data_IF_192374401342
#
_entry.id   IF_192374401342
#
_cell.length_a   1.000
_cell.length_b   1.000
_cell.length_c   1.000
_cell.angle_alpha   90.00
_cell.angle_beta   90.00
_cell.angle_gamma   90.00
#
_symmetry.space_group_name_H-M   'P 1'
#
loop_
_entity.id
_entity.type
_entity.pdbx_description
1 polymer ?
#
# COMPACT_ATOMS: atom_id res chain seq x y z
N UNK A 1 -31.90 7.93 0.33
CA UNK A 1 -31.30 7.08 1.72
C UNK A 1 -29.74 6.42 0.94
N UNK A 2 -28.69 7.36 1.48
CA UNK A 2 -27.35 6.46 0.66
C UNK A 2 -26.95 6.19 2.53
N UNK A 3 -27.06 4.35 2.25
CA UNK A 3 -27.16 3.68 3.31
C UNK A 3 -26.06 4.02 4.52
N UNK A 4 -26.50 3.67 5.32
CA UNK A 4 -24.78 3.90 6.44
C UNK A 4 -23.58 3.42 6.27
N UNK A 5 -23.79 1.82 5.46
CA UNK A 5 -22.74 1.38 5.15
C UNK A 5 -21.57 1.87 4.55
N UNK A 6 -22.05 2.73 3.68
CA UNK A 6 -20.49 3.57 2.91
C UNK A 6 -19.45 4.94 3.49
N UNK A 7 -20.59 5.48 4.81
CA UNK A 7 -19.59 6.07 5.93
C UNK A 7 -18.08 5.82 6.59
N UNK A 8 -18.31 4.58 6.48
CA UNK A 8 -16.86 3.52 7.49
C UNK A 8 -16.17 3.30 6.10
N UNK A 9 -16.43 3.37 5.21
CA UNK A 9 -15.37 2.78 3.85
C UNK A 9 -14.18 4.08 3.34
N UNK A 10 -13.05 3.59 3.82
CA UNK A 10 -11.98 4.49 2.78
C UNK A 10 -11.80 4.34 1.59
N UNK A 11 -12.27 3.51 0.91
CA UNK A 11 -12.12 2.43 -0.31
C UNK A 11 -13.39 1.98 -0.97
N UNK A 12 -13.82 2.22 -1.87
CA UNK A 12 -14.96 2.21 -2.60
C UNK A 12 -14.68 1.73 -3.97
N UNK A 13 -14.13 0.02 -4.46
CA UNK A 13 -14.51 -0.02 -5.73
C UNK A 13 -15.36 -0.82 -6.65
N UNK A 14 -15.98 -0.28 -7.52
CA UNK A 14 -17.21 -1.00 -8.29
C UNK A 14 -17.01 -1.41 -9.15
N UNK A 15 -16.85 -2.57 -9.97
CA UNK A 15 -16.74 -3.32 -11.49
C UNK A 15 -15.80 -2.60 -12.26
N UNK A 16 -15.06 -2.35 -11.41
CA UNK A 16 -13.42 -1.83 -12.05
C UNK A 16 -12.83 -2.76 -13.13
N UNK A 17 -12.51 -2.31 -14.24
CA UNK A 17 -11.75 -2.61 -15.65
C UNK A 17 -10.42 -2.06 -15.90
N UNK A 18 -9.84 -2.81 -16.34
CA UNK A 18 -8.23 -2.21 -16.65
C UNK A 18 -7.93 -2.94 -17.98
N UNK A 19 -7.91 -2.46 -19.31
CA UNK A 19 -7.32 -2.50 -20.52
C UNK A 19 -5.79 -2.52 -20.64
N UNK A 20 -5.09 -2.69 -21.12
CA UNK A 20 -3.32 -2.28 -21.57
C UNK A 20 -3.39 -2.19 -22.56
N UNK A 21 -3.00 -1.27 -23.46
CA UNK A 21 -3.21 -0.96 -24.91
C UNK A 21 -2.36 -2.38 -25.63
N UNK A 22 -1.59 -2.90 -25.54
CA UNK A 22 -1.13 -4.24 -25.49
C UNK A 22 -2.26 -5.68 -25.62
N UNK A 23 -3.72 -5.06 -25.47
CA UNK A 23 -4.97 -5.84 -25.21
C UNK A 23 -4.74 -7.28 -23.98
N UNK A 24 -3.83 -6.51 -22.82
CA UNK A 24 -3.88 -7.22 -21.23
C UNK A 24 -5.22 -6.92 -20.43
N UNK A 25 -5.80 -7.78 -20.59
CA UNK A 25 -7.05 -7.34 -19.67
C UNK A 25 -6.30 -7.90 -18.06
N UNK A 26 -5.70 -6.86 -17.27
CA UNK A 26 -5.39 -6.76 -16.28
C UNK A 26 -6.27 -6.71 -15.25
N UNK A 27 -7.59 -6.21 -15.01
CA UNK A 27 -8.72 -6.00 -13.84
C UNK A 27 -9.59 -6.33 -14.66
N UNK A 28 -10.97 -7.58 -14.27
CA UNK A 28 -12.05 -7.71 -14.56
C UNK A 28 -13.17 -8.03 -13.82
N UNK A 29 -13.79 -6.66 -14.14
CA UNK A 29 -14.82 -6.38 -13.08
C UNK A 29 -14.86 -6.19 -11.13
N UNK A 30 -13.73 -6.09 -11.00
CA UNK A 30 -13.37 -6.00 -9.85
C UNK A 30 -14.12 -5.07 -8.84
N UNK A 31 -14.65 -5.37 -8.03
CA UNK A 31 -15.19 -5.05 -6.69
C UNK A 31 -14.74 -5.31 -5.38
N UNK A 32 -14.89 -4.10 -4.24
CA UNK A 32 -14.09 -4.52 -3.04
C UNK A 32 -14.26 -3.17 -2.39
N UNK A 33 -14.65 -3.08 -0.99
CA UNK A 33 -14.88 -2.65 -0.16
C UNK A 33 -13.70 -2.87 0.81
N UNK A 34 -12.76 -1.14 1.83
CA UNK A 34 -11.87 -1.44 2.87
C UNK A 34 -12.56 -0.53 3.68
N UNK A 35 -12.50 -0.71 4.92
CA UNK A 35 -12.69 0.04 6.47
C UNK A 35 -11.62 1.32 6.50
N UNK A 36 -12.05 2.38 7.35
CA UNK A 36 -11.49 3.00 8.00
C UNK A 36 -10.66 2.25 9.07
N UNK A 37 -9.32 2.17 9.39
CA UNK A 37 -8.33 1.60 9.89
C UNK A 37 -8.20 -0.54 9.78
N UNK A 38 -8.88 -0.80 8.65
CA UNK A 38 -9.01 -1.93 8.47
C UNK A 38 -7.40 -2.34 7.57
N UNK A 39 -6.59 -3.25 7.71
CA UNK A 39 -5.61 -4.08 7.06
C UNK A 39 -6.07 -4.93 6.22
N UNK A 40 -6.16 -4.42 4.95
CA UNK A 40 -6.48 -5.69 3.83
C UNK A 40 -4.92 -6.11 3.04
N UNK A 41 -4.84 -7.39 3.33
CA UNK A 41 -4.06 -8.05 2.28
C UNK A 41 -4.30 -8.52 1.24
N UNK A 42 -3.16 -8.76 -0.37
CA UNK A 42 -3.62 -8.85 -1.40
C UNK A 42 -2.29 -10.16 -2.21
N UNK A 43 -2.94 -11.47 -2.34
CA UNK A 43 -1.87 -12.54 -2.22
C UNK A 43 -2.77 -12.96 -4.01
N UNK A 44 -1.85 -13.31 -4.71
CA UNK A 44 -2.02 -14.16 -5.70
C UNK A 44 -0.65 -14.58 -6.33
N UNK A 45 -0.51 -15.55 -7.66
CA UNK A 45 0.22 -15.43 -8.20
C UNK A 45 1.06 -14.25 -9.14
N UNK A 46 2.14 -14.17 -9.71
CA UNK A 46 2.68 -13.25 -10.08
C UNK A 46 2.11 -13.27 -11.58
N UNK A 47 1.33 -11.87 -12.00
CA UNK A 47 0.86 -11.11 -13.38
C UNK A 47 -0.60 -11.31 -12.76
N UNK A 48 -0.84 -11.83 -11.89
CA UNK A 48 -2.71 -11.31 -11.41
C UNK A 48 -3.63 -10.14 -11.40
N UNK A 49 -2.65 -9.34 -11.39
CA UNK A 49 -3.21 -7.87 -11.40
C UNK A 49 -3.49 -6.86 -10.24
N UNK A 50 -2.73 -7.24 -9.10
CA UNK A 50 -2.26 -6.98 -7.69
C UNK A 50 -1.62 -5.60 -7.69
N UNK A 51 -0.52 -5.24 -8.22
CA UNK A 51 -0.07 -4.45 -8.24
C UNK A 51 -0.86 -3.48 -9.41
N UNK A 52 -1.58 -3.87 -9.97
CA UNK A 52 -2.33 -2.82 -10.78
C UNK A 52 -3.55 -2.50 -10.35
N UNK A 53 -3.80 -3.56 -9.48
CA UNK A 53 -5.23 -2.92 -8.71
C UNK A 53 -4.88 -1.95 -7.76
N UNK A 54 -3.80 -2.68 -6.79
CA UNK A 54 -3.44 -1.68 -6.05
C UNK A 54 -3.53 0.03 -6.77
N UNK A 55 -2.29 0.27 -7.59
CA UNK A 55 -2.23 1.57 -7.99
C UNK A 55 -3.51 2.00 -8.77
N UNK A 56 -4.37 1.59 -8.87
CA UNK A 56 -5.28 2.35 -9.12
C UNK A 56 -6.00 3.24 -7.84
N UNK A 57 -5.46 2.44 -6.86
CA UNK A 57 -6.41 3.35 -5.47
C UNK A 57 -5.84 4.57 -5.85
N UNK A 58 -4.55 5.14 -6.28
CA UNK A 58 -4.23 6.54 -5.69
C UNK A 58 -4.02 7.19 -7.39
N UNK A 59 -4.72 6.45 -8.30
CA UNK A 59 -4.59 6.90 -10.06
C UNK A 59 -3.12 6.94 -10.71
N UNK A 60 -2.26 5.88 -10.24
CA UNK A 60 -0.99 5.74 -11.17
C UNK A 60 -1.05 5.34 -11.70
N UNK A 61 -2.10 4.39 -11.90
CA UNK A 61 -2.19 3.55 -13.30
C UNK A 61 -4.18 3.83 -12.73
N UNK A 62 -4.56 4.28 -14.38
CA UNK A 62 -6.05 4.69 -15.07
C UNK A 62 -6.78 3.44 -15.16
N UNK A 63 -8.27 3.25 -14.57
CA UNK A 63 -8.79 2.53 -15.02
C UNK A 63 -9.62 2.69 -15.77
N UNK A 64 -10.19 1.10 -16.78
CA UNK A 64 -10.77 1.31 -18.49
C UNK A 64 -12.43 1.88 -18.18
N UNK A 65 -12.80 1.38 -17.13
CA UNK A 65 -14.35 1.48 -16.84
C UNK A 65 -14.33 0.84 -15.09
N UNK A 66 -15.63 1.62 -14.35
CA UNK A 66 -16.32 1.01 -13.32
C UNK A 66 -16.02 2.48 -12.44
N UNK A 67 -15.85 2.68 -11.15
CA UNK A 67 -15.63 3.59 -10.14
C UNK A 67 -14.72 3.13 -9.30
N UNK A 68 -14.23 4.37 -8.39
CA UNK A 68 -13.78 4.22 -7.26
C UNK A 68 -13.76 5.67 -6.58
N UNK A 69 -13.76 4.79 -5.44
CA UNK A 69 -14.14 6.56 -4.56
C UNK A 69 -12.68 6.35 -3.42
N UNK A 70 -12.12 6.97 -2.50
CA UNK A 70 -10.97 6.63 -2.30
C UNK A 70 -11.35 7.78 -1.19
N UNK A 71 -11.27 7.89 0.50
CA UNK A 71 -11.73 9.16 1.16
C UNK A 71 -13.07 10.14 1.05
N UNK A 72 -13.55 9.48 0.25
CA UNK A 72 -14.97 10.04 0.19
C UNK A 72 -14.54 10.81 -1.20
N UNK A 73 -13.73 10.89 -1.85
CA UNK A 73 -13.15 11.40 -3.03
C UNK A 73 -13.65 10.72 -4.01
N UNK A 74 -14.55 10.39 -5.24
CA UNK A 74 -14.94 9.96 -6.15
C UNK A 74 -13.86 10.40 -7.71
N UNK A 75 -12.79 9.07 -7.73
CA UNK A 75 -11.32 9.52 -8.26
C UNK A 75 -11.83 9.84 -9.59
N UNK A 76 -12.83 9.49 -10.71
CA UNK A 76 -13.39 10.15 -12.12
C UNK A 76 -14.26 11.08 -12.13
N UNK A 77 -14.81 11.76 -10.79
CA UNK A 77 -15.40 12.82 -11.30
C UNK A 77 -15.40 13.89 -11.86
N UNK A 78 -16.01 14.96 -12.61
CA UNK A 78 -15.27 15.59 -12.87
C UNK A 78 -15.09 16.29 -12.64
N UNK A 79 -13.96 17.42 -12.38
CA UNK A 79 -13.27 18.44 -11.74
C UNK A 79 -12.75 17.79 -10.70
N UNK A 80 -12.43 16.53 -10.10
CA UNK A 80 -11.39 16.02 -8.89
C UNK A 80 -9.92 16.58 -9.02
N UNK A 81 -9.34 16.78 -8.11
CA UNK A 81 -8.17 16.93 -7.91
C UNK A 81 -7.85 15.77 -7.61
N UNK A 82 -6.91 15.37 -8.34
CA UNK A 82 -6.68 14.11 -7.72
C UNK A 82 -4.96 14.11 -6.99
N UNK A 83 -4.61 15.45 -6.70
CA UNK A 83 -3.28 15.72 -6.12
C UNK A 83 -3.67 15.78 -3.96
N UNK A 84 -4.98 16.62 -4.58
CA UNK A 84 -5.78 16.18 -3.43
C UNK A 84 -5.63 15.08 -2.62
N UNK A 85 -6.25 13.95 -3.27
CA UNK A 85 -6.41 12.56 -2.88
C UNK A 85 -5.45 12.10 -2.79
N UNK A 86 -4.39 12.26 -3.35
CA UNK A 86 -2.48 11.33 -3.52
C UNK A 86 -1.82 12.35 -2.03
N UNK A 87 -2.23 13.49 -1.70
CA UNK A 87 -2.03 13.64 -0.14
C UNK A 87 -2.25 13.07 1.22
N UNK A 88 -3.29 12.20 1.12
CA UNK A 88 -4.11 11.62 1.76
C UNK A 88 -3.76 9.95 1.83
N UNK A 89 -3.21 10.14 0.61
CA UNK A 89 -2.89 8.16 0.29
C UNK A 89 -1.24 8.01 0.17
N UNK A 90 -0.69 7.89 1.24
CA UNK A 90 0.82 7.24 1.12
C UNK A 90 1.01 5.54 0.24
N UNK A 91 1.97 6.27 -0.42
CA UNK A 91 2.66 5.32 -1.44
C UNK A 91 3.98 4.38 -1.14
N UNK A 92 4.21 3.15 -0.64
CA UNK A 92 5.14 2.13 -0.61
C UNK A 92 5.88 1.12 -1.77
N UNK A 93 6.30 1.52 -2.99
CA UNK A 93 7.09 1.01 -3.75
C UNK A 93 7.41 -0.18 -3.52
N UNK A 94 7.90 -1.66 -4.38
CA UNK A 94 8.53 -2.80 -4.47
C UNK A 94 10.32 -1.87 -4.50
N UNK A 95 10.57 -0.75 -5.33
CA UNK A 95 12.13 -0.29 -5.37
C UNK A 95 11.52 1.16 -4.60
N UNK A 96 12.31 1.89 -4.20
CA UNK A 96 12.42 2.35 -2.58
C UNK A 96 12.06 3.63 -2.97
N UNK A 97 12.42 3.78 -4.16
CA UNK A 97 12.50 5.55 -5.03
C UNK A 97 13.08 6.27 -4.24
N UNK A 98 14.21 6.52 -3.50
CA UNK A 98 14.75 7.58 -2.94
C UNK A 98 15.31 8.71 -3.54
N UNK A 99 15.49 9.53 -3.47
CA UNK A 99 15.96 11.10 -3.97
C UNK A 99 17.61 10.28 -4.07
N UNK A 100 18.19 9.85 -5.03
CA UNK A 100 19.51 9.61 -4.81
C UNK A 100 20.47 10.72 -4.17
N UNK A 101 19.83 11.96 -4.70
CA UNK A 101 21.24 13.21 -4.11
C UNK A 101 20.47 13.59 -2.58
N UNK A 102 19.68 12.97 -2.05
CA UNK A 102 19.39 13.62 -1.04
C UNK A 102 19.77 12.56 0.31
N UNK A 103 19.59 13.17 1.36
CA UNK A 103 19.83 12.32 2.44
C UNK A 103 18.80 11.46 2.91
N UNK A 104 18.74 10.61 3.89
CA UNK A 104 17.61 9.63 4.47
C UNK A 104 16.57 11.20 4.99
N UNK A 105 17.08 11.78 6.01
CA UNK A 105 16.63 12.72 6.34
C UNK A 105 15.36 13.94 5.19
N UNK A 106 16.27 14.12 4.55
CA UNK A 106 16.25 15.23 3.25
C UNK A 106 15.17 14.62 2.42
N UNK A 107 15.00 13.48 2.47
CA UNK A 107 14.14 12.19 1.53
C UNK A 107 12.79 12.13 2.08
N UNK A 108 12.49 12.56 3.36
CA UNK A 108 11.48 12.06 4.41
C UNK A 108 10.91 14.25 4.12
N UNK A 109 11.98 14.65 4.77
CA UNK A 109 11.12 16.68 4.48
C UNK A 109 10.61 16.98 3.36
N UNK A 110 10.95 16.19 2.16
CA UNK A 110 10.78 17.21 1.22
C UNK A 110 9.59 16.99 1.03
N UNK A 111 8.46 16.23 0.96
CA UNK A 111 6.75 16.24 0.56
C UNK A 111 6.31 17.39 1.63
N UNK A 112 6.41 16.97 2.76
CA UNK A 112 5.65 18.32 3.74
C UNK A 112 6.43 19.55 3.36
N UNK A 113 7.80 19.99 3.13
CA UNK A 113 7.90 21.12 2.71
C UNK A 113 7.32 22.09 1.38
N UNK A 114 7.36 20.85 0.36
CA UNK A 114 6.32 21.24 -0.77
C UNK A 114 4.76 21.18 -1.13
N UNK A 115 4.47 20.46 -0.28
CA UNK A 115 3.59 20.04 -0.11
C UNK A 115 2.33 20.67 0.46
N UNK A 116 2.89 20.50 2.37
CA UNK A 116 1.97 21.30 3.24
C UNK A 116 2.50 22.34 3.14
N UNK A 117 3.07 23.26 2.86
CA UNK A 117 4.22 24.16 3.22
C UNK A 117 4.53 24.65 4.35
N UNK A 118 5.22 23.22 4.97
CA UNK A 118 6.01 23.44 6.39
C UNK A 118 7.54 24.10 6.00
N UNK A 119 7.66 24.66 7.01
CA UNK A 119 9.05 25.28 7.58
C UNK A 119 10.16 24.27 7.78
N UNK A 120 11.12 24.80 7.54
CA UNK A 120 12.41 23.77 7.24
C UNK A 120 12.65 23.20 8.86
N UNK A 121 12.42 23.55 9.31
CA UNK A 121 12.62 23.69 11.61
C UNK A 121 11.44 22.52 11.34
N UNK A 122 10.17 22.84 11.15
CA UNK A 122 9.18 22.08 11.31
C UNK A 122 8.88 20.68 10.69
N UNK A 123 9.33 20.59 9.28
CA UNK A 123 9.58 19.43 8.20
C UNK A 123 10.69 18.64 9.07
N UNK A 124 11.90 19.01 9.42
CA UNK A 124 12.90 18.27 10.52
C UNK A 124 12.54 18.12 11.62
N UNK A 125 12.08 18.40 12.08
CA UNK A 125 11.19 17.58 13.46
C UNK A 125 10.49 16.50 13.41
N UNK A 126 9.69 17.06 12.43
CA UNK A 126 8.58 15.98 11.88
C UNK A 126 9.64 14.59 11.47
N UNK A 127 10.33 14.69 10.56
CA UNK A 127 10.95 13.77 9.84
C UNK A 127 11.91 12.93 11.01
N UNK A 128 12.55 14.02 12.04
CA UNK A 128 13.41 13.07 12.88
C UNK A 128 12.67 12.33 13.41
N UNK A 129 11.23 12.92 14.15
CA UNK A 129 10.63 11.84 14.74
C UNK A 129 9.79 10.53 13.78
N UNK A 130 10.11 10.48 12.55
CA UNK A 130 9.52 9.29 11.94
C UNK A 130 11.07 8.47 11.28
N UNK A 131 11.96 9.09 11.01
CA UNK A 131 12.99 8.54 11.26
C UNK A 131 13.23 7.06 12.69
N UNK A 132 12.96 7.95 13.95
CA UNK A 132 13.34 7.19 15.00
C UNK A 132 12.40 6.04 14.90
N UNK A 133 10.57 6.55 14.82
CA UNK A 133 9.98 5.59 14.69
C UNK A 133 10.32 4.21 13.63
N UNK A 134 10.92 4.46 12.45
CA UNK A 134 11.48 3.23 11.87
C UNK A 134 12.88 2.81 12.33
N UNK A 135 13.39 3.36 13.47
CA UNK A 135 14.28 2.84 13.82
C UNK A 135 15.53 3.22 13.20
N UNK A 136 15.61 4.20 12.58
CA UNK A 136 16.84 4.75 11.63
C UNK A 136 17.49 6.48 12.19
N UNK A 137 17.37 6.65 13.36
CA UNK A 137 18.12 7.75 13.97
C UNK A 137 19.57 8.02 13.91
N UNK A 138 19.89 6.78 13.98
CA UNK A 138 21.85 7.11 13.78
C UNK A 138 22.10 7.24 11.68
N UNK A 139 21.04 7.25 11.63
CA UNK A 139 21.32 6.95 9.51
C UNK A 139 20.98 8.26 8.99
N UNK A 140 20.54 9.21 9.40
CA UNK A 140 19.48 10.49 9.07
C UNK A 140 20.38 11.33 7.77
N UNK A 141 21.86 11.25 8.43
CA UNK A 141 22.96 12.02 7.08
C UNK A 141 23.50 11.02 6.24
N UNK A 142 22.70 9.67 5.82
CA UNK A 142 23.00 8.99 4.90
C UNK A 142 22.02 9.11 4.02
N UNK A 143 23.33 8.88 2.51
CA UNK A 143 22.33 8.80 1.72
C UNK A 143 22.06 7.43 0.85
N UNK A 144 21.26 7.33 0.59
CA UNK A 144 20.43 5.59 -0.55
C UNK A 144 21.72 5.29 -0.52
N UNK A 145 22.67 5.26 -1.05
CA UNK A 145 23.86 4.50 -1.64
C UNK A 145 24.64 3.86 -0.65
N UNK A 146 24.89 4.81 0.65
CA UNK A 146 25.15 3.78 2.27
C UNK A 146 23.89 3.10 2.66
N UNK A 147 22.91 2.90 2.56
CA UNK A 147 22.00 2.39 3.08
C UNK A 147 21.52 1.01 2.85
N UNK A 148 21.54 -0.21 3.56
CA UNK A 148 20.80 -1.43 3.30
C UNK A 148 19.51 -1.24 2.54
N UNK A 149 19.39 -2.09 1.78
CA UNK A 149 17.99 -2.18 1.07
C UNK A 149 16.51 -2.03 2.32
N UNK A 150 16.75 -3.11 3.45
CA UNK A 150 15.41 -2.83 4.32
C UNK A 150 15.94 -1.19 5.26
N UNK A 151 17.10 -0.98 4.88
CA UNK A 151 17.07 0.62 5.70
C UNK A 151 16.50 1.87 4.95
N UNK A 152 16.71 1.29 2.98
CA UNK A 152 16.06 2.28 2.01
C UNK A 152 14.47 2.42 2.29
N UNK A 153 14.15 1.08 2.64
CA UNK A 153 12.57 0.73 2.62
C UNK A 153 12.18 1.41 3.80
N UNK A 154 12.43 1.13 5.01
CA UNK A 154 12.19 1.80 6.23
C UNK A 154 12.16 3.28 5.56
N UNK A 155 12.97 4.10 5.08
CA UNK A 155 13.25 5.56 4.81
C UNK A 155 11.70 5.85 3.94
N UNK A 156 11.75 5.01 2.86
CA UNK A 156 10.39 5.03 1.78
C UNK A 156 9.32 5.33 2.75
N UNK A 157 9.10 3.96 3.79
CA UNK A 157 7.65 4.22 4.75
C UNK A 157 7.97 5.74 5.27
N UNK A 158 8.94 5.88 6.11
CA UNK A 158 8.78 7.66 6.76
C UNK A 158 8.49 8.34 6.09
N UNK A 159 9.02 8.41 4.82
CA UNK A 159 8.67 9.42 3.67
C UNK A 159 6.96 9.67 3.45
N UNK A 160 6.39 8.23 3.05
CA UNK A 160 5.24 8.04 3.00
C UNK A 160 4.20 8.61 4.30
N UNK A 161 5.13 8.13 5.38
CA UNK A 161 4.02 8.62 6.53
C UNK A 161 4.03 10.21 6.98
N UNK A 162 5.24 10.95 6.32
CA UNK A 162 5.39 12.59 6.24
C UNK A 162 4.63 13.37 6.25
N UNK A 163 3.71 12.29 5.32
CA UNK A 163 2.43 13.11 5.04
C UNK A 163 1.31 13.25 5.68
N UNK A 164 1.25 12.43 6.79
CA UNK A 164 -0.38 11.82 7.75
C UNK A 164 -1.32 11.37 6.99
N UNK A 165 -0.93 10.38 6.08
CA UNK A 165 -2.01 9.85 5.17
C UNK A 165 -3.32 9.06 5.79
N UNK A 166 -4.86 9.14 5.47
CA UNK A 166 -5.65 8.31 6.09
C UNK A 166 -5.72 6.79 5.64
N UNK A 167 -4.60 6.90 4.54
CA UNK A 167 -4.89 5.64 3.47
C UNK A 167 -2.81 4.78 3.40
N UNK A 168 -2.23 4.00 3.53
CA UNK A 168 -1.41 3.36 3.09
C UNK A 168 -1.40 2.20 2.27
N UNK A 169 -0.64 2.65 1.03
CA UNK A 169 -0.61 0.97 0.02
C UNK A 169 0.81 0.76 -0.10
N UNK A 170 0.78 -0.53 0.03
CA UNK A 170 2.13 -1.26 -0.36
C UNK A 170 2.00 -2.07 -1.57
N UNK A 171 3.59 -1.89 -1.98
CA UNK A 171 3.11 -2.76 -3.42
C UNK A 171 4.54 -3.55 -3.22
N UNK A 172 4.73 -4.88 -2.75
CA UNK A 172 5.46 -5.59 -2.72
C UNK A 172 6.49 -5.21 -1.82
N UNK A 173 6.33 -4.57 -0.92
CA UNK A 173 7.74 -3.70 0.45
C UNK A 173 8.71 -4.65 0.52
N UNK A 174 8.98 -5.91 0.65
CA UNK A 174 10.01 -6.56 1.16
C UNK A 174 10.50 -7.24 0.08
N UNK A 175 9.91 -7.30 -1.39
CA UNK A 175 10.29 -8.72 -2.68
C UNK A 175 11.75 -8.05 -2.91
N UNK A 176 12.69 -6.47 -2.66
CA UNK A 176 13.31 -6.54 -3.52
C UNK A 176 14.53 -6.37 -2.41
N UNK A 177 14.12 -7.00 -1.29
CA UNK A 177 15.28 -7.10 -0.23
C UNK A 177 15.51 -8.80 0.45
N UNK A 178 17.07 -8.91 0.48
CA UNK A 178 17.52 -9.93 1.47
C UNK A 178 16.79 -10.80 2.53
N UNK A 179 16.40 -11.67 2.50
CA UNK A 179 15.64 -12.32 3.65
C UNK A 179 16.08 -11.99 4.87
N UNK A 180 17.18 -11.66 5.54
CA UNK A 180 17.52 -10.87 6.89
C UNK A 180 17.03 -10.05 6.99
N UNK A 181 16.87 -9.11 5.83
CA UNK A 181 16.52 -7.84 6.01
C UNK A 181 14.65 -7.77 5.84
N UNK A 182 13.72 -8.35 5.99
CA UNK A 182 12.81 -8.50 5.66
C UNK A 182 11.34 -8.37 7.22
N UNK A 183 12.28 -8.92 7.83
CA UNK A 183 11.70 -8.76 9.38
C UNK A 183 11.66 -7.54 9.51
N UNK A 184 12.79 -6.87 9.62
CA UNK A 184 12.80 -5.55 10.19
C UNK A 184 11.65 -4.77 9.34
N UNK A 185 11.30 -4.70 7.98
CA UNK A 185 10.33 -3.74 7.66
C UNK A 185 9.17 -4.31 7.76
N UNK A 186 8.79 -5.70 7.83
CA UNK A 186 7.53 -6.29 8.45
C UNK A 186 7.28 -5.89 10.24
N UNK A 187 8.07 -5.34 10.92
CA UNK A 187 7.92 -5.28 12.30
C UNK A 187 7.28 -3.86 11.87
N UNK A 188 7.96 -2.56 10.88
CA UNK A 188 7.58 -1.56 10.90
C UNK A 188 6.20 -1.43 10.67
N UNK A 189 5.55 -2.28 9.68
CA UNK A 189 4.54 -2.51 8.39
C UNK A 189 3.45 -3.08 10.33
N UNK A 190 4.06 -3.83 10.92
CA UNK A 190 2.87 -4.70 11.78
C UNK A 190 2.53 -3.13 12.91
N UNK A 191 3.65 -2.26 13.30
CA UNK A 191 3.48 -1.36 14.36
C UNK A 191 1.80 -0.32 13.83
N UNK A 192 2.52 -0.15 12.36
CA UNK A 192 1.44 0.90 11.87
C UNK A 192 -0.30 0.03 11.87
N UNK A 193 -0.08 -1.11 11.34
CA UNK A 193 -1.86 -2.10 11.97
C UNK A 193 -1.70 -1.81 13.33
N UNK A 194 -1.47 -2.46 13.95
CA UNK A 194 -1.68 -1.76 15.57
C UNK A 194 -2.20 -0.54 16.16
N UNK A 195 -1.49 0.44 15.16
CA UNK A 195 -1.66 1.81 15.23
C UNK A 195 -2.98 1.95 14.60
N UNK A 196 -4.15 0.91 14.29
CA UNK A 196 -4.86 1.61 13.73
C UNK A 196 -5.03 2.58 12.14
N UNK A 197 -3.86 2.21 11.45
CA UNK A 197 -3.69 2.65 10.08
C UNK A 197 -4.45 1.91 9.38
N UNK A 198 -5.08 2.70 7.93
CA UNK A 198 -5.64 1.75 7.14
C UNK A 198 -4.87 1.27 5.99
N UNK A 199 -4.62 0.19 5.12
CA UNK A 199 -3.46 -0.60 4.80
C UNK A 199 -4.16 -1.04 3.32
N UNK A 200 -3.87 -1.15 2.37
CA UNK A 200 -3.76 -2.30 1.37
C UNK A 200 -2.19 -2.47 1.36
N UNK A 201 -1.81 -3.85 1.27
CA UNK A 201 -0.47 -4.80 1.21
C UNK A 201 -0.36 -6.07 -0.26
N UNK A 202 0.54 -5.79 -1.27
CA UNK A 202 0.31 -6.63 -1.59
C UNK A 202 1.58 -7.30 -1.08
N UNK A 203 1.45 -8.40 -1.05
CA UNK A 203 2.80 -9.22 -0.23
C UNK A 203 2.44 -10.74 -0.78
N UNK A 204 3.85 -11.37 -0.78
CA UNK A 204 4.07 -12.81 -0.81
C UNK A 204 4.70 -13.60 0.77
N UNK A 205 4.17 -12.16 1.46
CA UNK A 205 4.87 -12.68 2.56
C UNK A 205 3.59 -13.69 3.67
N UNK A 206 3.06 -14.71 3.73
CA UNK A 206 2.08 -15.51 4.00
C UNK A 206 1.85 -15.25 5.29
N UNK A 207 3.08 -15.47 6.09
CA UNK A 207 3.08 -15.49 7.33
C UNK A 207 2.81 -14.07 7.53
N UNK A 208 3.19 -12.73 7.36
CA UNK A 208 2.60 -11.26 7.96
C UNK A 208 1.55 -11.22 7.31
N UNK A 209 0.71 -11.97 6.39
CA UNK A 209 -0.79 -11.41 5.69
C UNK A 209 -1.99 -11.94 6.64
N UNK A 210 -1.25 -13.40 7.37
CA UNK A 210 -2.18 -14.39 8.27
C UNK A 210 -2.25 -13.70 9.43
N UNK A 211 -0.72 -12.41 10.46
CA UNK A 211 -1.11 -12.38 11.08
C UNK A 211 -1.63 -10.59 11.92
N UNK A 212 -1.19 -10.27 10.34
CA UNK A 212 -1.33 -8.85 10.75
C UNK A 212 -2.77 -8.27 10.17
N UNK A 213 -3.15 -8.79 8.68
CA UNK A 213 -4.09 -8.50 7.98
C UNK A 213 -5.75 -8.95 8.53
N UNK A 214 -6.85 -7.94 8.30
CA UNK A 214 -8.43 -8.36 8.78
C UNK A 214 -8.53 -9.26 8.04
N UNK A 215 -8.41 -8.94 6.77
CA UNK A 215 -8.92 -9.34 5.65
C UNK A 215 -7.91 -9.84 4.59
N UNK A 216 -8.00 -10.95 4.17
CA UNK A 216 -6.93 -11.03 2.63
C UNK A 216 -8.03 -11.25 1.49
N UNK A 217 -7.67 -10.53 0.55
CA UNK A 217 -8.20 -10.51 -1.37
C UNK A 217 -6.95 -11.63 -2.32
N UNK A 218 -7.54 -12.87 -2.36
CA UNK A 218 -7.37 -13.56 -3.66
C UNK A 218 -7.26 -13.37 -4.41
N UNK A 219 -6.36 -12.69 -5.94
CA UNK A 219 -6.58 -12.47 -7.12
C UNK A 219 -5.70 -13.61 -8.28
N UNK A 220 -6.76 -13.84 -8.96
CA UNK A 220 -6.26 -14.44 -10.26
C UNK A 220 -6.40 -14.05 -11.12
N UNK A 221 -5.63 -13.76 -12.61
CA UNK A 221 -6.04 -13.40 -13.95
C UNK A 221 -6.92 -12.17 -13.92
N UNK A 222 -6.44 -11.63 -12.84
CA UNK A 222 -7.21 -10.10 -12.87
C UNK A 222 -8.59 -10.15 -12.12
N UNK A 223 -8.75 -11.07 -11.86
CA UNK A 223 -10.22 -11.08 -11.20
C UNK A 223 -10.09 -11.33 -9.38
N UNK A 224 -11.11 -10.61 -8.77
CA UNK A 224 -10.89 -11.14 -7.19
C UNK A 224 -11.68 -12.38 -7.19
N UNK A 225 -11.17 -13.20 -6.58
CA UNK A 225 -11.53 -14.85 -6.14
C UNK A 225 -12.24 -14.89 -5.33
N UNK A 226 -11.29 -14.12 -4.28
CA UNK A 226 -11.75 -14.66 -2.79
C UNK A 226 -11.49 -13.32 -2.21
N UNK A 227 -12.62 -12.99 -1.15
CA UNK A 227 -11.98 -12.14 -0.06
C UNK A 227 -12.91 -12.17 1.38
N UNK A 228 -11.59 -12.65 2.32
CA UNK A 228 -12.16 -13.35 3.06
C UNK A 228 -11.44 -12.99 4.17
N UNK A 229 -11.73 -13.66 5.88
CA UNK A 229 -10.74 -13.46 6.88
C UNK A 229 -9.59 -14.49 6.96
N UNK A 230 -8.28 -14.10 7.22
CA UNK A 230 -7.10 -14.78 7.22
C UNK A 230 -7.69 -16.57 7.48
N UNK A 231 -8.31 -16.54 8.46
CA UNK A 231 -8.62 -17.88 8.94
C UNK A 231 -9.57 -18.62 7.59
N UNK A 232 -10.30 -18.11 7.14
CA UNK A 232 -11.19 -19.15 6.36
C UNK A 232 -10.16 -19.06 5.15
N UNK A 233 -9.10 -18.20 4.54
CA UNK A 233 -7.76 -18.17 3.38
C UNK A 233 -6.98 -19.19 3.87
N UNK A 234 -6.37 -19.34 4.69
CA UNK A 234 -5.12 -19.75 5.05
C UNK A 234 -5.49 -21.11 5.95
N UNK A 235 -6.43 -21.49 6.59
CA UNK A 235 -6.74 -22.15 7.55
C UNK A 235 -7.86 -23.41 7.25
N UNK A 236 -8.76 -23.04 5.85
CA UNK A 236 -9.82 -23.37 5.64
C UNK A 236 -10.09 -23.03 4.44
N UNK A 237 -9.19 -23.20 3.13
CA UNK A 237 -9.72 -22.12 2.16
C UNK A 237 -10.90 -22.99 0.59
N UNK A 238 -11.49 -22.47 0.77
CA UNK A 238 -12.81 -23.35 0.30
C UNK A 238 -12.58 -23.14 -1.35
N UNK A 239 -12.16 -22.20 -1.80
CA UNK A 239 -11.90 -22.13 -3.41
C UNK A 239 -10.69 -23.11 -3.89
N UNK A 240 -11.17 -23.70 -4.76
CA UNK A 240 -10.19 -24.69 -5.96
C UNK A 240 -8.61 -23.94 -6.13
N UNK A 241 -8.89 -22.81 -6.27
CA UNK A 241 -7.71 -22.22 -6.93
C UNK A 241 -6.91 -21.70 -6.15
N UNK A 242 -7.26 -21.45 -4.59
CA UNK A 242 -6.80 -20.38 -3.79
C UNK A 242 -5.76 -21.56 -2.94
N UNK A 243 -6.91 -23.09 -2.93
CA UNK A 243 -5.77 -24.09 -2.20
C UNK A 243 -4.65 -24.36 -3.36
N UNK A 244 -4.78 -24.23 -4.51
CA UNK A 244 -3.33 -24.93 -5.17
C UNK A 244 -2.50 -23.80 -5.06
N UNK A 245 -2.65 -22.71 -5.40
CA UNK A 245 -1.89 -21.54 -5.05
C UNK A 245 -1.05 -22.11 -3.46
N UNK A 246 -2.00 -21.84 -2.58
CA UNK A 246 -1.20 -21.78 -0.95
C UNK A 246 -0.54 -23.13 -0.93
N UNK A 247 -0.93 -24.21 -1.57
CA UNK A 247 0.26 -25.52 -1.57
C UNK A 247 1.27 -25.37 -2.33
N UNK A 248 1.48 -23.99 -3.09
CA UNK A 248 2.76 -23.54 -3.89
C UNK A 248 3.50 -22.78 -2.95
N UNK A 249 3.03 -22.34 -1.85
CA UNK A 249 3.73 -20.81 -1.36
C UNK A 249 3.92 -21.33 -0.02
N UNK A 250 3.60 -22.02 0.76
CA UNK A 250 3.26 -22.83 2.25
C UNK A 250 3.84 -24.03 2.12
#
# INVERSE_FOLDING_TARGET
MIDEVERDDIVTVEQVEKYYPNGCHALKQVTAHIKRGEVVAIIGPSGSGKSTFLRTLNQLEEISSGRIVVDGIDMYADGTDINQLRQNVGMVFQSFNLFPHKTALENVMLAPMIVSNLSKEQAESKAKALMKRVGLEDRMENYPSRLSGGQQQRVAIARALAMEPDLMLFDEPTSALDPEMVGEVLDVIKGLAFEGMSMVVVTHEMGFAREVADRVLFMEDGALLVDDSPQAVFDTPAHPRLQQFLAKVL
#
